data_IF_856956861166
#
_entry.id   IF_856956861166
#
_cell.length_a   1.000
_cell.length_b   1.000
_cell.length_c   1.000
_cell.angle_alpha   90.00
_cell.angle_beta   90.00
_cell.angle_gamma   90.00
#
_symmetry.space_group_name_H-M   'P 1'
#
loop_
_entity.id
_entity.type
_entity.pdbx_description
1 polymer ?
#
# COMPACT_ATOMS: atom_id res chain seq x y z
N UNK A 1 -1.24 -15.18 15.34
CA UNK A 1 -1.88 -15.00 13.72
C UNK A 1 -1.40 -14.87 12.79
N UNK A 2 -1.51 -15.31 11.45
CA UNK A 2 -0.51 -14.86 10.58
C UNK A 2 -1.38 -14.43 9.30
N UNK A 3 -1.09 -13.73 8.50
CA UNK A 3 -1.61 -13.02 7.18
C UNK A 3 -1.88 -14.17 6.09
N UNK A 4 -3.07 -13.97 5.44
CA UNK A 4 -3.45 -14.92 4.65
C UNK A 4 -1.77 -14.88 3.46
N UNK A 5 -1.52 -16.15 3.16
CA UNK A 5 -0.97 -16.41 1.67
C UNK A 5 -1.83 -16.85 0.62
N UNK A 6 -1.44 -16.73 -0.27
CA UNK A 6 -2.44 -17.04 -1.63
C UNK A 6 -1.70 -17.03 -2.41
N UNK A 7 -2.04 -18.45 -3.40
CA UNK A 7 -1.09 -18.97 -4.70
C UNK A 7 -2.21 -18.47 -5.96
N UNK A 8 -1.32 -16.95 -6.71
CA UNK A 8 -2.24 -16.48 -7.70
C UNK A 8 -2.51 -17.02 -8.72
N UNK A 9 -1.40 -18.47 -8.94
CA UNK A 9 -1.32 -19.00 -10.07
C UNK A 9 -2.85 -19.99 -10.65
N UNK A 10 -3.38 -20.42 -8.86
CA UNK A 10 -4.70 -20.75 -8.99
C UNK A 10 -6.09 -20.39 -9.84
N UNK A 11 -5.92 -19.31 -9.89
CA UNK A 11 -7.20 -18.52 -10.10
C UNK A 11 -7.62 -19.05 -11.98
N UNK A 12 -6.33 -19.67 -12.91
CA UNK A 12 -6.86 -19.93 -14.20
C UNK A 12 -6.87 -21.72 -13.84
N UNK A 13 -7.16 -22.40 -12.88
CA UNK A 13 -7.42 -24.09 -12.76
C UNK A 13 -8.83 -24.35 -11.82
N UNK A 14 -8.51 -25.43 -11.84
CA UNK A 14 -9.70 -26.29 -11.35
C UNK A 14 -9.97 -25.47 -9.67
N UNK A 15 -8.71 -24.75 -8.79
CA UNK A 15 -9.19 -24.22 -7.76
C UNK A 15 -9.79 -22.60 -7.76
N UNK A 16 -9.81 -22.21 -9.09
CA UNK A 16 -10.41 -20.94 -9.18
C UNK A 16 -10.90 -20.77 -7.84
N UNK A 17 -12.35 -21.11 -7.43
CA UNK A 17 -13.11 -20.61 -6.88
C UNK A 17 -12.83 -20.72 -5.39
N UNK A 18 -12.11 -21.85 -4.62
CA UNK A 18 -11.18 -21.38 -3.59
C UNK A 18 -10.31 -20.13 -3.59
N UNK A 19 -9.52 -20.05 -4.82
CA UNK A 19 -8.51 -19.20 -4.66
C UNK A 19 -9.13 -17.76 -5.01
N UNK A 20 -10.37 -17.45 -5.03
CA UNK A 20 -11.31 -16.04 -5.16
C UNK A 20 -11.66 -16.08 -3.59
N UNK A 21 -12.63 -17.40 -3.14
CA UNK A 21 -13.40 -17.44 -1.67
C UNK A 21 -11.89 -16.82 -0.61
N UNK A 22 -10.50 -17.37 -1.04
CA UNK A 22 -9.56 -17.00 0.10
C UNK A 22 -9.42 -15.52 -0.56
N UNK A 23 -9.26 -14.93 -1.43
CA UNK A 23 -9.20 -13.28 -1.45
C UNK A 23 -10.15 -12.54 -1.22
N UNK A 24 -11.43 -12.92 -1.35
CA UNK A 24 -12.83 -12.06 -0.66
C UNK A 24 -12.07 -12.31 0.83
N UNK A 25 -12.09 -13.21 1.30
CA UNK A 25 -11.99 -13.64 3.05
C UNK A 25 -10.64 -12.70 3.63
N UNK A 26 -9.88 -12.81 2.81
CA UNK A 26 -8.56 -11.92 2.92
C UNK A 26 -8.36 -10.37 2.82
N UNK A 27 -9.45 -9.86 2.13
CA UNK A 27 -10.48 -8.50 1.77
C UNK A 27 -11.14 -8.00 3.13
N UNK A 28 -12.31 -8.82 3.05
CA UNK A 28 -13.46 -8.79 4.33
C UNK A 28 -12.55 -8.52 5.71
N UNK A 29 -11.77 -9.69 5.83
CA UNK A 29 -11.22 -9.87 7.63
C UNK A 29 -9.73 -8.78 7.83
N UNK A 30 -8.84 -9.09 6.68
CA UNK A 30 -7.38 -8.85 7.16
C UNK A 30 -7.39 -7.20 6.35
N UNK A 31 -7.95 -7.34 4.92
CA UNK A 31 -7.56 -6.23 4.15
C UNK A 31 -6.18 -6.04 3.41
N UNK A 32 -5.75 -7.14 3.80
CA UNK A 32 -4.34 -7.65 3.99
C UNK A 32 -3.94 -8.71 3.67
N UNK A 33 -3.04 -9.50 2.35
CA UNK A 33 -2.72 -10.95 2.03
C UNK A 33 -1.62 -10.84 1.34
N UNK A 34 -0.34 -12.00 0.89
CA UNK A 34 0.40 -12.36 0.15
C UNK A 34 0.25 -12.92 -0.92
N UNK A 35 0.59 -12.71 -2.19
CA UNK A 35 0.68 -13.63 -2.98
C UNK A 35 1.93 -14.08 -3.34
N UNK A 36 1.76 -15.63 -4.11
CA UNK A 36 2.89 -16.60 -4.37
C UNK A 36 2.74 -16.73 -5.32
N UNK A 37 3.72 -16.96 -6.58
CA UNK A 37 3.27 -17.37 -7.99
C UNK A 37 2.52 -15.84 -8.80
N UNK A 38 2.35 -14.99 -8.70
CA UNK A 38 1.91 -13.48 -8.89
C UNK A 38 1.98 -13.10 -10.37
N UNK A 39 2.77 -14.10 -11.25
CA UNK A 39 3.25 -13.75 -12.50
C UNK A 39 4.59 -12.95 -12.74
N UNK A 40 5.48 -12.09 -11.50
CA UNK A 40 6.51 -11.50 -11.93
C UNK A 40 7.76 -12.56 -12.18
N UNK A 41 8.57 -12.25 -12.89
CA UNK A 41 9.64 -12.90 -12.98
C UNK A 41 10.67 -12.97 -11.50
N UNK A 42 10.79 -14.11 -10.83
CA UNK A 42 11.73 -13.49 -10.06
C UNK A 42 13.33 -13.38 -10.11
N UNK A 43 13.74 -13.65 -11.54
CA UNK A 43 15.13 -12.70 -11.86
C UNK A 43 14.50 -10.90 -11.79
N UNK A 44 13.20 -10.77 -12.28
CA UNK A 44 13.10 -9.30 -11.65
C UNK A 44 13.05 -8.84 -10.18
N UNK A 45 12.41 -9.29 -9.47
CA UNK A 45 12.21 -9.36 -8.32
C UNK A 45 13.61 -9.01 -7.51
N UNK A 46 14.64 -10.07 -7.91
CA UNK A 46 16.27 -10.14 -7.86
C UNK A 46 16.99 -8.83 -7.80
N UNK A 47 16.46 -8.54 -9.41
CA UNK A 47 17.38 -7.02 -9.66
C UNK A 47 17.07 -5.90 -9.18
N UNK A 48 15.54 -5.96 -8.95
CA UNK A 48 14.55 -4.78 -8.11
C UNK A 48 15.58 -4.75 -6.80
N UNK A 49 15.71 -5.84 -5.66
CA UNK A 49 16.29 -5.59 -4.64
C UNK A 49 17.59 -5.48 -5.02
N UNK A 50 18.81 -6.02 -5.77
CA UNK A 50 19.68 -5.32 -5.70
C UNK A 50 19.90 -3.64 -6.21
N UNK A 51 19.31 -3.29 -7.57
CA UNK A 51 19.43 -2.15 -7.32
C UNK A 51 19.05 -0.96 -6.65
N UNK A 52 17.87 -1.74 -5.38
CA UNK A 52 17.53 -0.68 -4.68
C UNK A 52 18.23 -0.25 -3.66
N UNK A 53 18.91 -1.90 -3.34
CA UNK A 53 19.91 -1.49 -1.80
C UNK A 53 21.00 -1.03 -2.50
N UNK A 54 21.32 -1.24 -3.97
CA UNK A 54 22.64 -0.32 -4.42
C UNK A 54 21.87 0.88 -4.09
N UNK A 55 21.39 1.49 -4.43
CA UNK A 55 20.69 2.99 -4.88
C UNK A 55 20.91 3.59 -2.83
N UNK A 56 20.04 2.71 -2.08
CA UNK A 56 20.38 3.30 -0.92
C UNK A 56 21.88 3.66 -0.48
N UNK A 57 22.41 2.44 -0.34
CA UNK A 57 23.74 2.40 -0.25
C UNK A 57 24.71 3.19 -0.06
N UNK A 58 25.00 3.73 -2.29
CA UNK A 58 25.49 4.65 -2.58
C UNK A 58 25.14 6.30 -2.28
N UNK A 59 24.04 6.30 -2.45
CA UNK A 59 23.56 7.74 -2.93
C UNK A 59 22.31 8.20 -1.35
N UNK A 60 21.93 7.26 -0.46
CA UNK A 60 20.73 7.93 0.45
C UNK A 60 21.51 7.57 1.66
N UNK A 61 22.25 6.41 2.21
CA UNK A 61 22.63 6.34 3.12
C UNK A 61 23.24 7.50 3.92
N UNK A 62 24.70 7.99 3.83
CA UNK A 62 25.43 9.06 4.23
C UNK A 62 24.22 9.97 4.65
N UNK A 63 23.34 10.45 3.19
CA UNK A 63 22.13 11.72 3.96
C UNK A 63 21.31 11.23 5.13
N UNK A 64 20.96 10.14 5.26
CA UNK A 64 19.96 9.78 6.51
C UNK A 64 20.75 9.51 8.06
N UNK A 65 21.89 9.16 7.75
CA UNK A 65 22.70 9.24 9.00
C UNK A 65 23.31 10.55 9.31
N UNK A 66 22.47 11.62 8.69
CA UNK A 66 23.06 12.95 8.69
C UNK A 66 21.14 14.06 8.99
N UNK A 67 20.35 13.06 9.03
CA UNK A 67 19.22 13.43 8.79
C UNK A 67 18.40 14.38 10.04
N UNK A 68 17.62 14.93 9.98
CA UNK A 68 16.55 15.65 11.11
C UNK A 68 15.99 14.09 12.21
N UNK A 69 15.86 13.26 11.72
CA UNK A 69 15.27 12.22 12.69
C UNK A 69 16.66 11.47 13.21
N UNK A 70 17.41 10.86 12.85
CA UNK A 70 18.77 11.06 13.28
C UNK A 70 19.01 12.14 14.74
N UNK A 71 19.27 12.71 14.26
CA UNK A 71 19.42 14.50 15.33
C UNK A 71 18.57 14.07 16.02
N UNK A 72 17.56 13.76 15.75
CA UNK A 72 16.57 14.18 16.81
C UNK A 72 16.14 13.01 18.12
N UNK A 73 16.72 11.69 17.50
CA UNK A 73 16.80 10.86 18.31
C UNK A 73 18.07 10.34 19.32
N UNK A 74 19.43 11.00 18.86
CA UNK A 74 20.49 11.49 19.14
C UNK A 74 19.93 12.35 20.66
N UNK A 75 19.25 13.28 20.58
CA UNK A 75 19.17 14.79 21.32
C UNK A 75 17.71 14.36 22.29
N UNK A 76 16.53 13.34 21.91
CA UNK A 76 16.07 13.22 22.35
C UNK A 76 15.99 12.62 24.19
N UNK A 77 17.16 11.99 24.45
CA UNK A 77 17.33 11.43 25.83
C UNK A 77 16.13 10.26 25.88
N UNK A 78 16.00 10.07 27.27
CA UNK A 78 14.79 9.35 27.03
C UNK A 78 13.22 9.35 26.36
N UNK A 79 12.94 10.74 25.81
CA UNK A 79 11.87 10.82 24.75
C UNK A 79 11.22 10.14 24.06
N UNK A 80 9.78 9.13 23.95
CA UNK A 80 9.80 9.12 22.79
C UNK A 80 9.38 10.10 21.73
N UNK A 81 9.73 9.88 20.02
CA UNK A 81 9.24 10.54 19.22
C UNK A 81 8.33 9.97 18.53
N UNK A 82 7.05 10.62 18.91
CA UNK A 82 5.32 9.82 17.92
C UNK A 82 5.89 10.92 16.93
N UNK A 83 6.51 11.81 16.53
CA UNK A 83 5.77 13.24 15.38
C UNK A 83 6.80 12.86 14.00
N UNK A 84 7.85 11.89 14.11
CA UNK A 84 8.82 11.56 13.01
C UNK A 84 8.75 10.07 12.91
N UNK A 85 8.81 9.94 11.91
CA UNK A 85 9.06 8.27 10.75
C UNK A 85 10.46 8.42 11.10
N UNK A 86 11.27 6.52 11.66
CA UNK A 86 12.75 6.40 11.03
C UNK A 86 12.75 5.59 9.54
N UNK A 87 12.91 6.22 8.48
CA UNK A 87 12.44 6.14 7.62
C UNK A 87 13.45 6.88 6.39
N UNK A 88 13.95 6.39 5.26
CA UNK A 88 14.83 7.15 3.92
C UNK A 88 13.67 6.52 3.34
N UNK A 89 13.54 7.64 2.36
CA UNK A 89 11.86 7.35 1.45
C UNK A 89 12.23 8.47 0.35
N UNK A 90 12.19 7.42 -0.80
CA UNK A 90 11.79 8.53 -2.40
C UNK A 90 10.46 7.94 -2.77
N UNK A 91 10.11 8.76 -3.46
CA UNK A 91 8.54 8.55 -4.36
C UNK A 91 8.72 8.43 -5.79
N UNK A 92 9.16 7.70 -6.57
CA UNK A 92 8.99 7.49 -7.90
C UNK A 92 7.74 7.32 -8.95
N UNK A 93 7.63 8.09 -9.36
CA UNK A 93 6.22 8.73 -10.34
C UNK A 93 6.53 8.99 -11.57
N UNK A 94 5.71 8.97 -12.62
CA UNK A 94 5.93 9.29 -13.85
C UNK A 94 6.37 10.68 -14.49
N UNK A 95 5.97 11.35 -13.40
CA UNK A 95 6.28 12.47 -14.03
C UNK A 95 7.10 13.65 -13.07
N UNK A 96 7.68 13.05 -11.80
CA UNK A 96 8.65 13.55 -11.16
C UNK A 96 9.65 12.35 -11.58
N UNK A 97 10.61 13.00 -12.35
CA UNK A 97 12.22 12.15 -12.77
C UNK A 97 13.07 12.44 -11.55
N UNK A 98 13.14 13.40 -10.85
CA UNK A 98 14.06 14.47 -10.11
C UNK A 98 14.61 13.25 -8.79
N UNK A 99 13.35 12.50 -8.35
CA UNK A 99 13.91 10.82 -7.54
C UNK A 99 14.48 10.12 -8.43
N UNK A 100 14.40 10.14 -9.41
CA UNK A 100 14.95 8.67 -10.30
C UNK A 100 17.11 8.67 -10.13
N UNK A 101 17.33 7.50 -9.96
CA UNK A 101 18.80 7.29 -9.81
C UNK A 101 19.15 7.57 -11.12
N UNK A 102 20.09 8.22 -11.30
CA UNK A 102 21.03 8.11 -12.56
C UNK A 102 22.28 7.66 -12.25
N UNK A 103 22.93 7.99 -11.19
CA UNK A 103 24.32 7.07 -10.89
C UNK A 103 23.97 5.67 -10.66
N UNK A 104 23.00 5.21 -9.79
CA UNK A 104 23.12 3.26 -9.87
C UNK A 104 22.49 2.96 -11.04
N UNK A 105 23.42 1.65 -11.44
CA UNK A 105 23.60 1.08 -12.80
C UNK A 105 22.21 0.25 -13.49
N UNK A 106 21.26 0.45 -13.79
CA UNK A 106 20.38 0.18 -14.29
C UNK A 106 18.87 0.10 -12.99
N UNK A 107 19.12 1.24 -12.36
CA UNK A 107 18.12 1.68 -11.60
C UNK A 107 16.83 1.80 -12.19
N UNK A 108 16.83 2.77 -12.96
CA UNK A 108 15.51 3.40 -14.04
C UNK A 108 14.62 2.30 -14.54
N UNK A 109 15.33 1.66 -15.97
CA UNK A 109 15.64 0.01 -16.44
C UNK A 109 14.53 -1.07 -15.53
N UNK A 110 15.14 -1.25 -14.77
CA UNK A 110 14.77 -2.19 -13.60
C UNK A 110 13.21 -1.81 -13.11
N UNK A 111 13.24 -0.23 -12.25
CA UNK A 111 11.91 0.13 -11.43
C UNK A 111 10.85 0.42 -12.60
N UNK A 112 11.61 0.54 -13.72
CA UNK A 112 10.16 0.96 -14.91
C UNK A 112 9.51 -0.16 -15.30
N UNK A 113 10.40 -1.34 -15.78
CA UNK A 113 10.07 -2.58 -15.79
C UNK A 113 9.46 -3.19 -14.59
N UNK A 114 9.84 -3.36 -13.11
CA UNK A 114 8.71 -3.32 -12.17
C UNK A 114 7.96 -2.76 -11.98
N UNK A 115 7.30 -1.61 -12.23
CA UNK A 115 6.02 -0.91 -11.78
C UNK A 115 5.03 -1.16 -12.93
N UNK A 116 5.45 -1.53 -14.23
CA UNK A 116 4.53 -1.90 -15.03
C UNK A 116 4.24 -3.45 -14.88
N UNK A 117 4.72 -4.64 -14.86
CA UNK A 117 4.61 -5.48 -14.28
C UNK A 117 3.68 -5.62 -12.90
N UNK A 118 3.82 -4.76 -11.78
CA UNK A 118 2.94 -4.12 -10.80
C UNK A 118 1.27 -3.38 -11.12
N UNK A 119 1.60 -2.89 -12.05
CA UNK A 119 -0.05 -1.97 -12.49
C UNK A 119 -0.35 -3.35 -13.57
N UNK A 120 0.43 -4.59 -14.23
CA UNK A 120 -0.79 -5.68 -14.23
C UNK A 120 -0.96 -6.14 -13.30
N UNK A 121 -0.51 -6.57 -12.68
CA UNK A 121 -0.84 -7.38 -11.43
C UNK A 121 -2.07 -6.68 -10.55
N UNK A 122 -1.69 -5.39 -10.13
CA UNK A 122 -2.89 -4.70 -10.00
C UNK A 122 -4.14 -4.66 -10.18
N UNK A 123 -4.34 -4.40 -12.11
CA UNK A 123 -5.84 -4.52 -12.54
C UNK A 123 -6.28 -5.92 -12.53
N UNK A 124 -5.50 -6.93 -12.62
CA UNK A 124 -6.03 -8.40 -12.10
C UNK A 124 -6.41 -8.40 -10.76
N UNK A 125 -5.60 -8.06 -9.65
CA UNK A 125 -6.34 -7.78 -8.63
C UNK A 125 -7.96 -7.17 -8.43
N UNK A 126 -7.91 -6.25 -9.22
CA UNK A 126 -9.55 -5.53 -9.29
C UNK A 126 -10.38 -6.02 -9.68
N UNK A 127 -10.06 -7.18 -10.93
CA UNK A 127 -10.80 -7.65 -11.83
C UNK A 127 -11.48 -8.75 -10.71
N UNK A 128 -10.23 -9.23 -10.01
CA UNK A 128 -10.83 -10.38 -9.10
C UNK A 128 -12.00 -9.87 -8.16
N UNK A 129 -11.20 -8.73 -7.29
CA UNK A 129 -12.36 -7.67 -6.85
C UNK A 129 -13.41 -7.39 -6.95
N UNK A 130 -13.80 -7.19 -8.67
CA UNK A 130 -15.03 -6.69 -9.22
C UNK A 130 -15.96 -7.75 -9.15
N UNK A 131 -15.22 -8.91 -9.32
CA UNK A 131 -16.29 -10.56 -9.23
C UNK A 131 -16.41 -11.30 -7.92
N UNK A 132 -15.87 -11.10 -6.89
CA UNK A 132 -15.79 -11.67 -5.91
C UNK A 132 -17.24 -10.40 -5.12
N UNK A 133 -17.06 -9.01 -6.38
CA UNK A 133 -17.82 -8.37 -5.32
C UNK A 133 -19.54 -8.06 -6.40
N UNK A 134 -19.48 -8.85 -7.00
CA UNK A 134 -20.45 -9.24 -8.12
C UNK A 134 -20.75 -7.75 -9.33
N UNK A 135 -19.86 -6.97 -8.90
CA UNK A 135 -19.51 -6.09 -9.82
C UNK A 135 -19.21 -6.55 -11.40
N UNK A 136 -19.28 -5.49 -12.17
CA UNK A 136 -19.06 -5.92 -13.70
C UNK A 136 -18.05 -5.66 -14.16
N UNK A 137 -17.00 -6.62 -14.80
CA UNK A 137 -15.34 -6.70 -14.87
C UNK A 137 -15.10 -5.26 -15.31
N UNK A 138 -13.82 -4.53 -14.52
CA UNK A 138 -13.42 -3.44 -15.16
C UNK A 138 -13.97 -2.19 -13.79
N UNK A 139 -14.88 -1.92 -13.45
CA UNK A 139 -15.54 -1.53 -12.58
C UNK A 139 -14.37 -0.47 -11.76
N UNK A 140 -14.10 -1.13 -10.71
CA UNK A 140 -13.01 -0.35 -10.02
C UNK A 140 -12.08 0.27 -10.97
N UNK A 141 -11.68 -0.18 -11.80
CA UNK A 141 -10.86 0.77 -12.81
C UNK A 141 -11.19 1.33 -13.70
N UNK A 142 -12.57 1.04 -13.65
CA UNK A 142 -13.44 2.72 -14.71
C UNK A 142 -13.16 3.33 -13.54
N UNK A 143 -14.08 3.53 -12.07
CA UNK A 143 -13.83 4.28 -11.10
C UNK A 143 -12.83 5.08 -10.84
N UNK A 144 -11.80 4.62 -10.69
CA UNK A 144 -10.61 4.80 -10.78
C UNK A 144 -10.11 5.96 -11.67
N UNK A 145 -10.91 6.04 -12.81
CA UNK A 145 -10.10 6.54 -14.09
C UNK A 145 -10.74 7.57 -13.91
N UNK A 146 -12.20 7.81 -13.55
CA UNK A 146 -13.08 8.95 -13.20
C UNK A 146 -13.55 9.12 -14.52
N UNK A 147 -14.39 10.23 -14.90
CA UNK A 147 -15.05 10.91 -16.24
C UNK A 147 -13.71 11.35 -17.16
N UNK A 148 -14.01 11.18 -18.20
CA UNK A 148 -13.17 11.90 -19.20
C UNK A 148 -11.96 10.74 -19.69
N UNK A 149 -11.53 9.57 -19.60
CA UNK A 149 -10.57 8.76 -20.52
C UNK A 149 -10.26 7.99 -19.71
N UNK A 150 -9.28 6.74 -20.47
CA UNK A 150 -8.73 5.56 -19.53
C UNK A 150 -7.47 6.13 -19.51
N UNK A 151 -6.83 5.90 -18.68
CA UNK A 151 -5.14 6.07 -18.26
C UNK A 151 -5.20 7.33 -17.24
N UNK A 152 -6.48 7.91 -16.48
CA UNK A 152 -6.45 9.16 -15.63
C UNK A 152 -5.58 8.33 -14.30
N UNK A 153 -5.79 6.88 -13.78
CA UNK A 153 -5.65 6.36 -12.69
C UNK A 153 -3.77 6.32 -12.93
N UNK A 154 -3.09 6.79 -12.03
CA UNK A 154 -1.76 6.37 -11.68
C UNK A 154 -1.14 5.41 -10.42
N UNK A 155 -0.19 5.19 -10.77
CA UNK A 155 0.36 4.20 -9.89
C UNK A 155 1.56 5.05 -9.47
N UNK A 156 1.77 5.36 -8.05
CA UNK A 156 3.08 5.87 -7.29
C UNK A 156 3.87 4.71 -6.43
N UNK A 157 5.01 5.20 -6.47
CA UNK A 157 6.19 4.29 -6.00
C UNK A 157 6.80 4.63 -4.74
N UNK A 158 6.60 4.08 -3.82
CA UNK A 158 7.16 4.59 -2.66
C UNK A 158 8.75 3.44 -2.29
N UNK A 159 9.79 3.80 -2.56
CA UNK A 159 10.82 3.60 -2.72
C UNK A 159 11.81 3.64 -1.00
N UNK A 160 11.53 2.78 -0.14
CA UNK A 160 11.53 2.83 1.48
C UNK A 160 12.68 2.07 2.04
N UNK A 161 13.42 2.67 2.71
CA UNK A 161 14.50 2.14 3.47
C UNK A 161 14.47 1.85 5.24
N UNK A 162 14.33 0.97 5.90
CA UNK A 162 14.32 1.17 7.28
C UNK A 162 15.76 0.98 8.11
N UNK A 163 16.74 1.54 8.30
CA UNK A 163 17.79 1.56 8.40
C UNK A 163 18.04 1.35 10.02
N UNK A 164 18.54 0.48 10.75
CA UNK A 164 19.08 0.07 12.07
C UNK A 164 19.19 1.33 12.69
N UNK A 165 17.96 0.83 13.73
CA UNK A 165 17.99 1.75 14.78
C UNK A 165 18.41 1.29 16.20
N UNK A 166 19.15 2.50 16.69
CA UNK A 166 19.90 1.78 18.00
C UNK A 166 18.77 2.17 18.99
N UNK A 167 17.50 3.09 19.15
CA UNK A 167 16.99 2.58 20.29
C UNK A 167 15.44 2.82 19.48
N UNK A 168 14.82 1.37 18.86
CA UNK A 168 13.92 1.09 18.44
C UNK A 168 12.20 1.15 19.24
N UNK A 169 12.59 1.04 20.73
CA UNK A 169 11.68 1.54 21.38
C UNK A 169 11.22 2.92 21.44
N UNK A 170 12.30 4.17 20.92
CA UNK A 170 11.54 5.21 21.38
C UNK A 170 11.06 6.18 19.46
N UNK A 171 11.40 5.24 18.47
CA UNK A 171 10.87 6.17 17.47
C UNK A 171 10.47 4.81 16.50
N UNK A 172 9.41 4.63 16.22
CA UNK A 172 8.49 3.86 14.88
C UNK A 172 8.90 4.19 13.43
N UNK A 173 9.32 2.95 12.98
CA UNK A 173 9.99 2.83 11.69
C UNK A 173 8.74 3.75 10.32
N UNK A 174 7.77 3.50 10.27
CA UNK A 174 6.13 4.25 9.95
C UNK A 174 5.13 4.24 11.20
N UNK A 175 4.83 5.21 11.60
CA UNK A 175 3.51 5.41 12.29
C UNK A 175 2.50 5.16 11.96
N UNK A 176 1.46 4.11 13.13
CA UNK A 176 0.01 3.69 12.54
C UNK A 176 -0.41 4.05 11.85
N UNK A 177 -1.25 3.67 10.32
CA UNK A 177 -2.40 4.51 9.33
C UNK A 177 -2.57 3.74 8.58
N UNK A 178 -3.85 4.12 7.93
CA UNK A 178 -4.29 3.23 6.46
C UNK A 178 -3.94 4.09 5.44
N UNK A 179 -4.06 3.56 4.63
CA UNK A 179 -4.20 3.79 3.05
C UNK A 179 -4.35 4.59 2.67
N UNK A 180 -4.56 5.96 1.81
CA UNK A 180 -5.39 6.16 1.30
C UNK A 180 -6.03 6.11 -0.03
N UNK A 181 -5.83 5.00 -0.50
CA UNK A 181 -5.39 5.14 -1.85
C UNK A 181 -6.55 3.93 -2.13
N UNK A 182 -6.29 3.01 -3.66
CA UNK A 182 -7.00 1.78 -3.92
C UNK A 182 -6.17 0.66 -3.82
N UNK A 183 -5.89 0.13 -4.55
CA UNK A 183 -4.65 -1.04 -4.05
C UNK A 183 -3.45 -1.05 -3.80
N UNK A 184 -2.99 -1.24 -2.81
CA UNK A 184 -1.05 -1.26 -2.48
C UNK A 184 -0.62 -2.75 -2.64
N UNK A 185 0.73 -2.65 -3.67
CA UNK A 185 0.90 -3.84 -3.96
C UNK A 185 2.79 -3.33 -3.21
N UNK A 186 3.14 -4.33 -2.45
CA UNK A 186 4.55 -4.08 -1.61
C UNK A 186 5.34 -5.46 -1.81
N UNK A 187 6.55 -4.87 -2.53
CA UNK A 187 7.49 -5.77 -2.48
C UNK A 187 8.54 -5.66 -1.45
N UNK A 188 8.52 -6.08 -0.37
CA UNK A 188 9.42 -6.09 1.04
C UNK A 188 10.40 -6.91 1.11
N UNK A 189 11.38 -6.83 1.93
CA UNK A 189 12.84 -7.41 2.02
C UNK A 189 11.55 -8.87 3.04
N UNK A 190 12.55 -9.94 2.50
CA UNK A 190 12.31 -11.53 2.83
C UNK A 190 12.54 -11.65 4.29
N UNK A 191 13.88 -10.96 4.54
CA UNK A 191 14.63 -11.82 5.19
C UNK A 191 14.38 -10.91 7.00
N UNK A 192 14.26 -9.52 6.96
CA UNK A 192 13.94 -8.29 7.95
C UNK A 192 12.22 -8.15 8.10
N UNK A 193 11.53 -8.49 9.49
CA UNK A 193 10.27 -7.78 9.37
C UNK A 193 10.13 -6.32 9.64
N UNK A 194 8.98 -6.31 10.28
CA UNK A 194 8.69 -5.31 10.74
C UNK A 194 7.48 -4.30 10.75
N UNK A 195 7.02 -4.59 9.53
CA UNK A 195 5.44 -4.25 8.75
C UNK A 195 4.98 -4.98 9.63
N UNK A 196 3.19 -4.77 10.63
CA UNK A 196 2.15 -4.63 11.28
C UNK A 196 1.08 -4.52 10.63
N UNK A 197 -0.05 -5.37 10.68
CA UNK A 197 -1.37 -5.17 10.50
C UNK A 197 -2.23 -5.28 11.61
N UNK A 198 -3.05 -4.42 12.37
CA UNK A 198 -3.95 -4.51 12.88
C UNK A 198 -5.08 -5.04 12.99
N UNK A 199 -5.24 -6.45 13.22
CA UNK A 199 -6.76 -7.77 13.37
C UNK A 199 -6.97 -7.73 14.94
N UNK A 200 -8.26 -7.29 14.46
CA UNK A 200 -9.30 -7.77 16.31
C UNK A 200 -8.30 -6.89 17.58
N UNK A 201 -7.53 -6.07 17.29
CA UNK A 201 -7.31 -5.32 18.36
C UNK A 201 -5.65 -5.93 18.51
N UNK A 202 -5.39 -6.80 17.80
CA UNK A 202 -4.18 -6.99 18.40
C UNK A 202 -3.14 -6.28 16.67
N UNK A 203 -1.94 -6.62 16.72
CA UNK A 203 -0.69 -6.19 15.71
C UNK A 203 -0.37 -7.65 15.45
N UNK A 204 -0.43 -8.12 14.82
CA UNK A 204 0.26 -9.10 13.75
C UNK A 204 1.26 -8.82 12.79
N UNK A 205 2.40 -9.32 12.80
CA UNK A 205 3.19 -9.57 11.83
C UNK A 205 2.97 -9.84 10.65
N UNK A 206 3.54 -9.18 9.68
CA UNK A 206 3.49 -9.08 8.10
C UNK A 206 4.79 -9.86 7.70
N UNK A 207 4.75 -11.47 7.67
CA UNK A 207 6.14 -12.14 7.29
C UNK A 207 6.64 -11.77 6.62
N UNK A 208 7.85 -11.68 6.48
CA UNK A 208 8.63 -11.82 4.89
C UNK A 208 8.52 -13.13 4.48
N UNK A 209 8.53 -12.80 2.84
CA UNK A 209 8.44 -14.06 2.27
C UNK A 209 9.45 -13.55 1.16
N UNK A 210 10.36 -14.64 0.46
CA UNK A 210 10.62 -14.53 -0.95
C UNK A 210 9.96 -14.55 -1.88
N UNK A 211 10.19 -13.65 -2.70
CA UNK A 211 9.10 -13.68 -4.23
C UNK A 211 7.88 -13.51 -3.89
N UNK A 212 7.72 -12.77 -2.78
CA UNK A 212 6.21 -13.03 -2.85
C UNK A 212 5.72 -11.17 -2.83
N UNK A 213 4.35 -10.26 -3.15
CA UNK A 213 3.90 -9.40 -3.18
C UNK A 213 2.62 -9.14 -1.88
N UNK A 214 2.55 -8.58 -1.21
CA UNK A 214 2.16 -8.44 -0.08
C UNK A 214 0.72 -7.08 -0.87
N UNK A 215 -0.34 -7.35 -0.61
CA UNK A 215 -1.32 -6.36 -1.14
C UNK A 215 -2.10 -6.23 0.23
N UNK A 216 -2.98 -4.98 -0.10
CA UNK A 216 -3.39 -3.83 0.60
C UNK A 216 -4.67 -3.33 0.13
N UNK A 217 -5.63 -3.66 0.82
CA UNK A 217 -6.99 -2.36 0.36
C UNK A 217 -6.68 -0.77 1.03
N UNK A 218 -6.67 0.29 0.01
CA UNK A 218 -6.53 1.71 0.48
C UNK A 218 -8.50 1.99 0.95
N UNK A 219 -8.41 3.10 1.34
CA UNK A 219 -9.92 3.95 1.69
C UNK A 219 -10.54 3.69 0.88
N UNK A 220 -9.96 4.22 -0.63
CA UNK A 220 -10.85 4.30 -1.61
C UNK A 220 -11.64 2.87 -2.25
N UNK A 221 -10.97 1.51 -1.82
CA UNK A 221 -11.68 0.23 -2.00
C UNK A 221 -12.54 0.29 -0.94
N UNK A 222 -12.41 0.37 0.18
CA UNK A 222 -13.46 0.53 1.43
C UNK A 222 -14.43 1.54 1.38
N UNK A 223 -14.44 2.46 0.78
CA UNK A 223 -15.47 3.30 -0.19
C UNK A 223 -16.48 2.51 -0.98
N UNK A 224 -15.35 2.02 -2.22
CA UNK A 224 -16.11 1.77 -3.36
C UNK A 224 -17.18 0.45 -2.77
N UNK A 225 -16.66 -0.54 -1.81
CA UNK A 225 -17.31 -2.03 -1.50
C UNK A 225 -18.29 -1.71 -0.51
N UNK A 226 -18.70 -0.45 0.09
CA UNK A 226 -19.38 0.69 0.75
C UNK A 226 -18.84 -0.37 2.15
N UNK A 227 -17.41 -0.59 2.43
CA UNK A 227 -16.92 -1.27 3.93
C UNK A 227 -16.95 -2.62 4.03
N UNK A 228 -17.20 -3.54 2.66
CA UNK A 228 -17.23 -4.75 2.60
C UNK A 228 -15.73 -4.90 2.98
N UNK A 229 -14.94 -4.43 1.79
CA UNK A 229 -13.44 -4.36 2.10
C UNK A 229 -12.79 -3.81 3.09
N UNK A 230 -12.07 -4.06 3.54
CA UNK A 230 -11.49 -3.39 5.02
C UNK A 230 -10.11 -2.70 4.51
N UNK A 231 -9.92 -1.23 4.70
CA UNK A 231 -8.82 -1.03 4.65
C UNK A 231 -8.19 -0.59 6.28
N UNK A 232 -7.18 -1.57 6.72
CA UNK A 232 -6.49 -2.16 7.51
C UNK A 232 -5.40 -0.95 8.29
N UNK A 233 -5.43 -0.82 9.85
CA UNK A 233 -4.21 0.28 10.09
C UNK A 233 -3.06 -0.92 9.76
N UNK A 234 -2.16 -0.25 9.78
CA UNK A 234 -0.36 -0.86 9.29
C UNK A 234 0.63 -0.23 10.00
N UNK A 235 1.64 -0.48 10.64
CA UNK A 235 2.78 0.36 10.92
C UNK A 235 4.09 -0.61 10.39
N UNK A 236 4.99 0.16 10.64
CA UNK A 236 6.29 -0.42 10.18
C UNK A 236 7.21 -0.32 11.68
N UNK A 237 7.56 -1.17 12.73
CA UNK A 237 8.86 -1.11 13.40
C UNK A 237 10.20 -0.72 13.02
N UNK A 238 10.88 -0.03 13.96
CA UNK A 238 12.09 0.10 13.77
C UNK A 238 12.45 -0.93 14.51
N UNK A 239 14.58 -1.74 13.99
CA UNK A 239 14.66 -2.34 14.60
C UNK A 239 16.30 -2.35 14.68
N UNK A 240 16.76 -3.28 15.73
CA UNK A 240 18.21 -3.10 16.07
C UNK A 240 19.21 -2.94 15.35
N UNK A 241 18.44 -3.91 14.32
CA UNK A 241 19.56 -4.78 13.07
C UNK A 241 18.86 -5.02 12.02
N UNK A 242 19.01 -5.08 10.81
CA UNK A 242 18.86 -5.20 9.74
C UNK A 242 18.13 -3.61 8.97
N UNK A 243 18.27 -3.66 7.92
CA UNK A 243 17.57 -2.36 7.03
C UNK A 243 16.75 -3.05 6.02
N UNK A 244 15.08 -3.04 6.75
CA UNK A 244 14.01 -3.57 6.19
C UNK A 244 14.01 -2.50 4.67
N UNK A 245 13.92 -3.67 3.37
CA UNK A 245 13.65 -2.91 1.77
C UNK A 245 11.94 -2.85 1.82
N UNK A 246 11.64 -1.94 1.21
CA UNK A 246 10.04 -1.67 1.21
C UNK A 246 9.78 -1.21 0.22
N UNK A 247 9.01 -1.59 -1.23
CA UNK A 247 8.94 -0.71 -2.42
C UNK A 247 7.48 -1.25 -2.66
N UNK A 248 6.55 -0.35 -2.01
CA UNK A 248 5.26 0.07 -2.13
C UNK A 248 4.89 0.69 -3.38
N UNK A 249 4.20 -0.06 -4.33
CA UNK A 249 3.28 1.07 -5.34
C UNK A 249 1.96 0.74 -4.90
N UNK A 250 1.62 1.78 -5.46
CA UNK A 250 -0.27 2.45 -4.72
C UNK A 250 -0.75 2.72 -6.42
N UNK A 251 -1.84 1.60 -6.87
CA UNK A 251 -2.32 2.19 -8.03
C UNK A 251 -3.55 2.76 -7.10
N UNK A 252 -3.70 4.15 -7.27
CA UNK A 252 -4.87 5.70 -7.12
C UNK A 252 -5.74 5.70 -8.05
N UNK A 253 -7.03 6.24 -7.42
CA UNK A 253 -7.68 6.97 -8.57
C UNK A 253 -7.16 7.86 -9.20
N UNK A 254 -7.50 8.50 -10.14
CA UNK A 254 -7.60 9.88 -10.69
C UNK A 254 -7.59 11.22 -9.75
N UNK A 255 -6.54 12.18 -9.54
CA UNK A 255 -7.09 13.15 -8.15
C UNK A 255 -8.56 13.77 -8.83
N UNK A 256 -9.23 13.44 -9.82
CA UNK A 256 -10.34 14.05 -10.34
C UNK A 256 -11.53 12.97 -10.52
N UNK A 257 -11.01 11.93 -10.32
CA UNK A 257 -12.01 10.41 -10.05
C UNK A 257 -13.44 10.90 -8.86
N UNK A 258 -14.36 10.52 -8.78
CA UNK A 258 -15.46 11.13 -8.24
C UNK A 258 -15.64 9.31 -7.70
N UNK A 259 -15.37 8.81 -5.80
CA UNK A 259 -15.64 8.08 -5.73
C UNK A 259 -16.84 7.78 -4.72
N UNK A 260 -17.44 7.09 -4.90
CA UNK A 260 -18.53 6.74 -4.04
C UNK A 260 -18.62 4.83 -3.60
N UNK A 261 -19.65 4.24 -2.82
CA UNK A 261 -20.02 3.49 -3.03
C UNK A 261 -20.72 2.74 -4.32
N UNK A 262 -20.52 1.37 -5.00
CA UNK A 262 -20.36 1.04 -5.36
C UNK A 262 -22.35 0.68 -5.59
N UNK A 263 -23.71 1.18 -6.46
CA UNK A 263 -24.96 1.18 -6.46
C UNK A 263 -25.52 0.01 -6.19
N UNK A 264 -24.91 -1.23 -6.69
CA UNK A 264 -24.97 -2.54 -6.54
C UNK A 264 -25.26 -3.15 -5.04
N UNK A 265 -23.56 -2.60 -4.23
CA UNK A 265 -23.56 -2.78 -2.89
C UNK A 265 -24.50 -2.02 -1.82
N UNK A 266 -25.03 -1.27 -2.38
CA UNK A 266 -25.76 -0.38 -1.23
C UNK A 266 -27.32 -0.89 -1.44
N UNK A 267 -27.96 -1.07 -2.48
CA UNK A 267 -28.83 -2.15 -2.16
C UNK A 267 -29.45 -3.53 -1.73
N UNK A 268 -28.05 -3.74 -1.58
CA UNK A 268 -27.99 -5.50 -0.61
C UNK A 268 -28.13 -5.24 0.54
N UNK A 269 -27.97 -3.79 1.26
CA UNK A 269 -27.47 -3.85 2.95
C UNK A 269 -29.04 -3.21 3.42
N UNK A 270 -30.08 -3.02 2.76
CA UNK A 270 -30.90 -2.31 2.97
C UNK A 270 -31.33 -1.44 4.60
N UNK A 271 -29.72 -0.97 4.70
CA UNK A 271 -29.58 0.11 5.94
C UNK A 271 -30.01 1.62 5.63
N UNK A 272 -30.02 2.27 6.03
CA UNK A 272 -31.09 3.29 5.82
C UNK A 272 -29.89 4.48 5.39
N UNK A 273 -29.98 5.87 4.48
CA UNK A 273 -29.07 6.12 3.96
C UNK A 273 -27.97 7.03 4.62
N UNK A 274 -28.38 7.08 5.98
CA UNK A 274 -27.65 8.11 6.94
C UNK A 274 -26.34 7.32 7.30
N UNK A 275 -26.00 6.00 7.01
CA UNK A 275 -24.67 5.09 7.28
C UNK A 275 -24.12 5.08 5.99
N UNK A 276 -24.14 5.36 5.17
CA UNK A 276 -23.22 5.23 3.70
C UNK A 276 -21.94 6.15 3.61
N UNK A 277 -21.23 5.52 3.24
CA UNK A 277 -19.76 6.25 2.81
C UNK A 277 -20.14 7.23 1.96
N UNK A 278 -19.47 8.54 1.99
CA UNK A 278 -19.67 9.62 1.54
C UNK A 278 -19.38 9.60 -0.14
N UNK A 279 -20.19 10.03 -0.65
CA UNK A 279 -19.78 10.80 -2.55
C UNK A 279 -18.51 11.74 -1.98
N UNK A 280 -17.19 11.71 -2.96
CA UNK A 280 -16.45 12.89 -3.19
C UNK A 280 -15.57 12.82 -3.67
N UNK A 281 -15.00 13.65 -4.36
CA UNK A 281 -13.81 13.70 -5.44
C UNK A 281 -12.36 13.11 -4.89
N UNK A 282 -11.38 12.53 -4.92
CA UNK A 282 -10.40 12.01 -4.59
C UNK A 282 -9.43 12.78 -4.74
N UNK A 283 -9.11 14.00 -5.10
CA UNK A 283 -8.23 14.88 -4.64
C UNK A 283 -8.67 15.92 -3.70
N UNK A 284 -9.93 15.67 -3.32
CA UNK A 284 -10.21 16.56 -2.02
C UNK A 284 -10.07 15.89 -0.83
N UNK A 285 -10.50 14.26 -0.92
CA UNK A 285 -9.76 13.03 0.00
C UNK A 285 -8.69 13.70 0.53
N UNK A 286 -7.36 13.55 -0.64
CA UNK A 286 -5.85 13.40 -0.35
C UNK A 286 -5.77 15.09 0.13
N UNK A 287 -6.56 15.79 0.27
CA UNK A 287 -6.02 17.23 0.58
C UNK A 287 -6.49 17.48 2.31
N UNK A 288 -7.65 16.40 2.75
CA UNK A 288 -7.67 16.00 4.50
C UNK A 288 -6.46 15.16 4.67
N UNK A 289 -6.50 13.98 3.80
CA UNK A 289 -5.82 12.83 4.39
C UNK A 289 -4.05 13.04 4.79
N UNK A 290 -3.58 14.28 3.98
CA UNK A 290 -2.05 14.66 4.09
C UNK A 290 -2.28 15.34 5.54
N UNK A 291 -3.14 16.03 6.29
CA UNK A 291 -3.05 16.99 7.20
C UNK A 291 -3.56 15.30 8.98
N UNK A 292 -4.07 14.56 7.69
CA UNK A 292 -4.52 13.75 8.62
C UNK A 292 -4.15 12.21 9.32
N UNK A 293 -3.60 11.48 8.05
CA UNK A 293 -2.95 10.48 7.90
C UNK A 293 -2.55 9.99 9.23
N UNK A 294 -1.97 10.08 10.18
CA UNK A 294 -1.90 9.63 11.36
C UNK A 294 -2.88 9.78 12.19
N UNK A 295 -4.15 10.19 12.20
CA UNK A 295 -5.57 10.62 13.44
C UNK A 295 -6.05 9.54 12.17
N UNK A 296 -7.28 9.20 13.40
CA UNK A 296 -8.23 8.17 13.38
C UNK A 296 -9.12 8.21 11.56
N UNK A 297 -9.33 7.39 10.80
CA UNK A 297 -10.02 7.27 9.44
C UNK A 297 -11.05 8.29 9.25
N UNK A 298 -12.24 7.71 10.56
CA UNK A 298 -13.51 7.99 9.82
C UNK A 298 -13.71 9.31 10.26
N UNK A 299 -13.15 10.27 10.67
CA UNK A 299 -13.11 11.64 10.29
C UNK A 299 -13.16 12.34 9.10
N UNK A 300 -12.11 11.31 7.95
CA UNK A 300 -11.70 11.67 6.92
C UNK A 300 -12.90 11.86 6.30
N UNK A 301 -13.75 10.63 6.04
CA UNK A 301 -14.91 10.69 5.64
C UNK A 301 -16.00 11.53 5.93
N UNK A 302 -16.30 11.57 6.49
CA UNK A 302 -17.16 13.02 7.24
C UNK A 302 -16.54 14.12 6.87
N UNK A 303 -15.33 14.56 6.44
CA UNK A 303 -14.84 15.65 6.15
C UNK A 303 -14.77 16.35 4.71
N UNK A 304 -15.08 14.66 3.75
CA UNK A 304 -15.05 15.05 2.50
C UNK A 304 -16.60 15.01 2.05
N UNK A 305 -17.49 14.68 3.39
CA UNK A 305 -19.14 14.08 2.62
C UNK A 305 -19.42 15.72 2.11
N UNK A 306 -19.80 15.32 0.97
CA UNK A 306 -20.30 16.94 0.24
C UNK A 306 -21.84 17.33 0.74
N UNK A 307 -21.86 18.51 1.19
CA UNK A 307 -23.05 19.44 1.77
C UNK A 307 -23.74 19.18 0.82
#
# INVERSE_FOLDING_TARGET
MAIPVIDFSKLNGDERAKTLAEIANACEEWGFFQLVNNGIAEELLERVKKVSSEFYKVEREENFKNSKVVNLLNESGDEKLENVDWEDVITLTDDNVSEWSYQTLGFQETMKEFRYELKILAEKIMEVMDENLWLPKGYIKKAFNGEGGENNAFLGTKLCHYPPCPNPEKVTGLRAHTDAGGVILLFQDDEVGGLQVLKDGEWIDVQPLKNTIVINTGDQIEVLSNGRYKSAWHRVLSTIDGNRLSIASFYNPSLKATIAPAPQLVKETNEEMDQTYPRFVFGDYMSVYVQQKFLPKEPRFQAVRAV
#
